data_IF_859986209336
#
_entry.id   IF_859986209336
#
_cell.length_a   1.000
_cell.length_b   1.000
_cell.length_c   1.000
_cell.angle_alpha   90.00
_cell.angle_beta   90.00
_cell.angle_gamma   90.00
#
_symmetry.space_group_name_H-M   'P 1'
#
loop_
_entity.id
_entity.type
_entity.pdbx_description
1 polymer ?
#
# COMPACT_ATOMS: atom_id res chain seq x y z
N UNK A 1 -19.94 18.06 0.77
CA UNK A 1 -18.42 17.78 1.76
C UNK A 1 -17.48 16.42 1.77
N UNK A 2 -16.86 16.78 0.62
CA UNK A 2 -15.41 16.27 0.37
C UNK A 2 -14.23 16.86 -1.12
N UNK A 3 -14.11 17.24 -1.09
CA UNK A 3 -12.80 18.10 -1.49
C UNK A 3 -11.37 17.85 -1.27
N UNK A 4 -10.75 18.17 -0.15
CA UNK A 4 -9.51 18.15 0.51
C UNK A 4 -9.65 16.21 1.26
N UNK A 5 -10.12 15.27 0.93
CA UNK A 5 -9.89 14.26 1.76
C UNK A 5 -9.27 13.41 0.26
N UNK A 6 -10.62 13.35 -1.12
CA UNK A 6 -9.74 13.04 -1.89
C UNK A 6 -7.99 13.42 -2.27
N UNK A 7 -7.65 14.34 -2.43
CA UNK A 7 -6.58 14.85 -2.80
C UNK A 7 -5.40 14.39 -1.35
N UNK A 8 -5.87 13.91 -0.42
CA UNK A 8 -5.33 13.40 0.33
C UNK A 8 -4.07 11.69 -0.10
N UNK A 9 -5.17 11.24 -0.71
CA UNK A 9 -4.23 10.37 -1.71
C UNK A 9 -4.06 10.41 -2.94
N UNK A 10 -4.92 11.18 -3.82
CA UNK A 10 -4.51 11.57 -4.90
C UNK A 10 -3.63 12.36 -5.39
N UNK A 11 -2.92 13.25 -4.46
CA UNK A 11 -1.76 13.76 -4.57
C UNK A 11 -0.45 12.48 -4.08
N UNK A 12 -0.79 11.62 -3.38
CA UNK A 12 0.19 10.71 -2.75
C UNK A 12 0.49 9.95 -3.91
N UNK A 13 -0.21 9.36 -4.63
CA UNK A 13 -0.33 8.43 -5.85
C UNK A 13 0.35 9.43 -6.89
N UNK A 14 0.10 10.68 -7.60
CA UNK A 14 0.75 11.51 -8.41
C UNK A 14 2.33 11.89 -7.91
N UNK A 15 2.55 11.85 -7.08
CA UNK A 15 4.16 11.63 -6.29
C UNK A 15 4.69 10.58 -6.53
N UNK A 16 3.71 9.36 -7.16
CA UNK A 16 4.84 7.98 -7.16
C UNK A 16 4.96 7.07 -6.24
N UNK A 17 4.20 7.55 -5.07
CA UNK A 17 4.13 7.02 -4.38
C UNK A 17 3.21 5.47 -4.18
N UNK A 18 4.11 4.00 -3.51
CA UNK A 18 3.67 2.71 -3.80
C UNK A 18 3.18 2.23 -2.49
N UNK A 19 4.00 2.59 -1.56
CA UNK A 19 3.16 1.87 -0.10
C UNK A 19 3.50 3.14 1.14
N UNK A 20 2.51 2.58 2.00
CA UNK A 20 2.74 4.19 3.00
C UNK A 20 3.07 3.26 4.70
N UNK A 21 3.90 3.81 4.50
CA UNK A 21 4.10 2.57 6.31
C UNK A 21 3.97 3.62 7.83
N UNK A 22 3.10 2.92 8.43
CA UNK A 22 2.49 3.78 9.72
C UNK A 22 2.52 3.09 10.77
N UNK A 23 2.11 3.62 11.68
CA UNK A 23 1.94 2.77 13.03
C UNK A 23 0.26 2.55 13.29
N UNK A 24 -0.63 3.24 12.37
CA UNK A 24 -1.99 3.06 12.68
C UNK A 24 -2.60 3.82 11.18
N UNK A 25 -3.46 3.20 10.81
CA UNK A 25 -4.31 4.20 9.83
C UNK A 25 -5.89 4.39 10.33
N UNK A 26 -6.43 5.41 9.83
CA UNK A 26 -7.96 5.98 9.81
C UNK A 26 -8.29 4.99 8.88
N UNK A 27 -9.84 4.27 9.12
CA UNK A 27 -10.28 3.23 8.38
C UNK A 27 -10.72 3.93 6.67
N UNK A 28 -11.09 4.83 6.54
CA UNK A 28 -11.47 5.41 5.37
C UNK A 28 -10.02 5.70 4.80
N UNK A 29 -8.96 6.34 5.85
CA UNK A 29 -7.78 6.66 4.85
C UNK A 29 -7.32 5.64 4.22
N UNK A 30 -7.05 4.34 5.35
CA UNK A 30 -6.41 3.32 4.37
C UNK A 30 -7.23 2.78 3.00
N UNK A 31 -8.61 2.55 3.36
CA UNK A 31 -8.89 2.19 1.87
C UNK A 31 -9.02 3.03 0.91
N UNK A 32 -8.71 4.36 1.02
CA UNK A 32 -8.42 5.47 0.15
C UNK A 32 -7.07 4.96 -0.61
N UNK A 33 -6.23 4.85 0.22
CA UNK A 33 -4.63 4.30 -0.26
C UNK A 33 -4.84 3.24 -1.44
N UNK A 34 -5.72 2.27 -0.69
CA UNK A 34 -5.60 1.15 -1.35
C UNK A 34 -6.21 1.06 -2.90
N UNK A 35 -7.97 1.62 -3.06
CA UNK A 35 -8.27 2.56 -3.77
C UNK A 35 -7.32 2.97 -5.37
N UNK A 36 -6.00 3.70 -4.76
CA UNK A 36 -5.18 4.18 -5.13
C UNK A 36 -4.23 3.36 -5.93
N UNK A 37 -3.87 2.35 -5.08
CA UNK A 37 -3.44 0.63 -5.66
C UNK A 37 -1.82 1.65 -4.64
N UNK A 38 -1.81 1.45 -3.59
CA UNK A 38 -0.88 2.20 -2.58
C UNK A 38 -1.11 1.27 -1.09
N UNK A 39 0.05 0.09 -1.32
CA UNK A 39 0.32 -0.56 -0.39
C UNK A 39 0.13 0.39 1.14
N UNK A 40 -0.98 0.22 2.23
CA UNK A 40 -0.62 -0.05 3.34
C UNK A 40 0.08 -0.64 4.25
N UNK A 41 1.04 -0.10 5.45
CA UNK A 41 2.01 -1.20 5.92
C UNK A 41 1.92 -0.72 7.30
N UNK A 42 1.14 -1.53 8.68
CA UNK A 42 1.51 -1.56 9.78
C UNK A 42 2.99 -1.65 10.28
N UNK A 43 3.52 -0.71 10.69
CA UNK A 43 4.63 -0.96 11.59
C UNK A 43 4.21 -1.34 12.85
N UNK A 44 5.55 -2.66 13.19
CA UNK A 44 5.64 -3.71 14.34
C UNK A 44 5.46 -2.27 15.80
N UNK A 45 5.00 -2.98 16.58
CA UNK A 45 4.72 -2.04 17.85
C UNK A 45 6.16 -1.70 18.68
N UNK A 46 7.14 -2.48 18.37
CA UNK A 46 8.60 -1.92 18.93
C UNK A 46 9.23 -0.97 17.72
N UNK A 47 8.83 -0.74 16.64
CA UNK A 47 9.70 0.50 16.14
C UNK A 47 8.38 1.07 15.75
N UNK A 48 8.96 2.75 15.45
CA UNK A 48 8.31 3.35 15.19
C UNK A 48 9.41 4.97 15.14
N UNK A 49 8.76 6.35 15.06
CA UNK A 49 9.79 7.14 14.48
C UNK A 49 11.10 7.05 15.29
N UNK A 50 10.72 7.33 16.60
CA UNK A 50 11.88 7.97 17.46
C UNK A 50 12.90 6.63 17.41
N UNK A 51 13.00 5.47 17.13
CA UNK A 51 13.67 4.50 17.27
C UNK A 51 13.76 4.35 15.90
N UNK A 52 13.82 4.46 15.04
CA UNK A 52 14.02 4.92 13.44
C UNK A 52 15.23 5.65 12.82
N UNK A 53 14.90 7.19 13.31
CA UNK A 53 15.34 8.33 13.42
C UNK A 53 15.66 8.14 12.04
N UNK A 54 14.64 8.14 11.02
CA UNK A 54 14.63 7.90 9.36
C UNK A 54 15.39 9.79 9.01
N UNK A 55 16.33 9.50 8.24
CA UNK A 55 17.06 10.92 7.53
C UNK A 55 17.56 10.60 6.33
N UNK A 56 16.73 10.18 5.25
CA UNK A 56 17.16 10.54 3.86
C UNK A 56 17.30 9.06 3.27
N UNK A 57 16.63 8.03 4.19
CA UNK A 57 16.87 6.66 4.24
C UNK A 57 16.44 6.03 3.23
N UNK A 58 16.85 4.79 2.41
CA UNK A 58 15.73 3.85 1.78
C UNK A 58 15.26 2.76 1.72
N UNK A 59 14.13 3.26 1.97
CA UNK A 59 13.09 1.96 2.07
C UNK A 59 12.93 0.80 0.89
N UNK A 60 13.05 -0.42 1.42
CA UNK A 60 12.90 -1.57 0.69
C UNK A 60 12.11 -2.25 1.04
N UNK A 61 10.93 -2.69 0.57
CA UNK A 61 9.47 -3.28 0.42
C UNK A 61 9.00 -4.65 -0.45
N UNK A 62 9.63 -5.45 0.03
CA UNK A 62 8.96 -6.78 -0.58
C UNK A 62 7.95 -7.27 -0.48
N UNK A 63 6.83 -6.89 -1.22
CA UNK A 63 5.60 -7.39 -1.24
C UNK A 63 5.93 -7.61 -3.10
N UNK A 64 5.55 -9.49 -2.84
CA UNK A 64 5.78 -10.18 -3.88
C UNK A 64 3.90 -10.05 -4.56
N UNK A 65 3.35 -9.81 -5.71
CA UNK A 65 1.98 -9.95 -6.02
C UNK A 65 1.28 -11.50 -5.53
N UNK A 66 2.02 -12.25 -5.56
CA UNK A 66 2.20 -13.43 -4.75
C UNK A 66 1.39 -13.69 -3.56
N UNK A 67 2.63 -12.93 -2.66
CA UNK A 67 2.38 -12.91 -1.37
C UNK A 67 1.14 -11.81 -0.42
N UNK A 68 0.82 -10.88 -1.44
CA UNK A 68 0.28 -9.99 -1.01
C UNK A 68 -1.83 -10.51 -0.21
N UNK A 69 -1.58 -10.70 0.37
CA UNK A 69 -3.03 -10.87 1.40
C UNK A 69 -3.33 -10.44 2.42
N UNK A 70 -4.81 -10.51 2.92
CA UNK A 70 -5.17 -9.90 3.93
C UNK A 70 -4.44 -9.79 5.32
N UNK A 71 -3.85 -9.37 5.99
CA UNK A 71 -2.69 -9.06 7.17
C UNK A 71 -1.97 -9.86 6.82
N UNK A 72 -1.37 -9.78 5.41
CA UNK A 72 0.38 -10.63 5.53
C UNK A 72 1.17 -9.78 5.89
N UNK A 73 2.40 -10.49 6.33
CA UNK A 73 3.34 -10.33 6.96
C UNK A 73 4.11 -9.52 5.31
N UNK A 74 4.76 -8.50 5.90
CA UNK A 74 5.69 -7.94 4.20
C UNK A 74 7.22 -7.65 5.17
N UNK A 75 8.49 -8.34 4.35
CA UNK A 75 9.44 -7.82 4.98
C UNK A 75 9.81 -6.11 4.48
N UNK A 76 10.04 -5.60 5.44
CA UNK A 76 10.74 -4.13 5.14
C UNK A 76 12.26 -4.12 5.38
N UNK A 77 13.21 -3.70 4.80
CA UNK A 77 14.31 -3.16 5.17
C UNK A 77 14.52 -1.66 5.13
N UNK A 78 15.10 -0.78 6.35
CA UNK A 78 15.77 0.04 6.18
C UNK A 78 17.13 0.15 5.97
N UNK A 79 17.62 1.07 5.31
CA UNK A 79 19.09 1.53 4.98
C UNK A 79 19.51 2.76 5.38
N UNK A 80 20.08 2.78 6.47
CA UNK A 80 20.54 3.89 6.65
C UNK A 80 21.67 4.67 6.21
N UNK A 81 21.48 6.35 5.96
CA UNK A 81 22.55 6.55 5.14
C UNK A 81 24.34 6.77 6.18
N UNK A 82 23.97 6.10 7.18
CA UNK A 82 25.74 6.18 7.95
C UNK A 82 25.30 5.06 9.31
N UNK A 83 24.59 4.06 9.10
CA UNK A 83 24.34 3.15 10.10
C UNK A 83 24.06 1.51 9.29
N UNK A 84 23.84 0.86 10.23
CA UNK A 84 23.18 -0.83 10.08
C UNK A 84 22.12 -1.20 9.60
N UNK A 85 21.94 -1.81 8.73
CA UNK A 85 20.20 -2.12 8.05
C UNK A 85 19.62 -2.46 9.22
N UNK A 86 18.31 -2.23 9.16
CA UNK A 86 17.21 -2.42 9.98
C UNK A 86 15.72 -3.48 9.47
N UNK A 87 16.04 -4.69 9.45
CA UNK A 87 15.16 -5.23 8.83
C UNK A 87 14.01 -6.02 9.98
N UNK A 88 12.69 -5.91 9.20
CA UNK A 88 11.46 -6.26 9.83
C UNK A 88 10.30 -5.99 9.23
N UNK A 89 9.49 -7.12 10.04
CA UNK A 89 7.99 -8.31 9.00
C UNK A 89 7.01 -6.87 9.44
N UNK A 90 6.47 -5.98 8.43
CA UNK A 90 5.18 -5.04 8.82
C UNK A 90 3.91 -6.10 8.72
N UNK A 91 2.82 -5.70 8.99
CA UNK A 91 1.81 -6.31 8.54
C UNK A 91 0.79 -5.37 7.26
N UNK A 92 0.79 -6.16 5.95
CA UNK A 92 -0.52 -5.22 5.04
C UNK A 92 -1.50 -5.07 5.99
N UNK A 93 -1.78 -3.68 6.03
CA UNK A 93 -3.30 -3.47 6.50
C UNK A 93 -4.85 -3.48 5.43
N UNK A 94 -4.76 -4.54 4.81
CA UNK A 94 -5.81 -5.18 4.00
C UNK A 94 -6.77 -6.37 4.46
N UNK A 95 -7.61 -6.03 4.53
CA UNK A 95 -8.54 -6.55 5.80
C UNK A 95 -9.75 -7.23 5.05
N UNK A 96 -10.36 -7.48 3.66
CA UNK A 96 -10.89 -8.30 2.86
C UNK A 96 -10.18 -8.35 1.33
N UNK A 97 -10.87 -9.72 0.77
CA UNK A 97 -10.54 -10.30 -0.79
C UNK A 97 -10.53 -8.93 -1.72
N UNK A 98 -11.44 -8.28 -1.53
CA UNK A 98 -11.91 -7.50 -2.52
C UNK A 98 -10.30 -6.21 -2.42
N UNK A 99 -10.05 -5.77 -1.41
CA UNK A 99 -9.00 -5.00 -1.19
C UNK A 99 -7.75 -5.65 -1.48
N UNK A 100 -7.33 -7.17 -1.84
CA UNK A 100 -6.26 -7.80 -2.55
C UNK A 100 -6.25 -7.31 -3.81
N UNK A 101 -7.78 -7.62 -4.47
CA UNK A 101 -8.03 -8.11 -6.01
C UNK A 101 -7.86 -6.52 -6.19
N UNK A 102 -7.95 -5.50 -5.97
CA UNK A 102 -7.99 -3.72 -5.61
C UNK A 102 -6.36 -3.41 -5.95
N UNK A 103 -5.88 -3.90 -5.01
CA UNK A 103 -4.18 -3.46 -4.83
C UNK A 103 -3.53 -4.44 -5.83
N UNK A 104 -3.82 -5.54 -6.44
CA UNK A 104 -3.27 -6.26 -7.49
C UNK A 104 -3.18 -5.74 -8.82
N UNK A 105 -4.68 -5.29 -9.30
CA UNK A 105 -5.09 -4.61 -10.06
C UNK A 105 -4.42 -3.29 -10.52
N UNK A 106 -3.94 -2.85 -9.34
CA UNK A 106 -3.15 -1.62 -9.57
C UNK A 106 -3.76 -0.31 -8.71
N UNK A 107 -5.24 -0.68 -8.39
CA UNK A 107 -5.97 0.55 -7.88
C UNK A 107 -8.09 0.22 -8.61
N UNK A 108 -8.52 0.96 -7.89
CA UNK A 108 -10.33 0.91 -8.04
C UNK A 108 -10.54 0.88 -9.76
N UNK A 109 -10.04 1.92 -10.23
CA UNK A 109 -10.12 2.31 -11.64
C UNK A 109 -9.68 1.32 -12.52
N UNK A 110 -8.10 0.59 -12.82
CA UNK A 110 -7.52 -0.57 -13.30
C UNK A 110 -8.33 -1.58 -13.50
N UNK A 111 -9.09 -1.80 -11.82
CA UNK A 111 -9.74 -3.10 -11.68
C UNK A 111 -11.19 -3.23 -12.57
N UNK A 112 -11.71 -1.73 -12.48
CA UNK A 112 -13.04 -1.24 -13.58
C UNK A 112 -12.97 -1.82 -14.53
N UNK A 113 -12.03 -1.33 -14.81
CA UNK A 113 -11.31 -0.93 -16.76
C UNK A 113 -11.20 -2.60 -17.12
N UNK A 114 -10.26 -3.58 -16.38
CA UNK A 114 -10.37 -4.90 -16.90
C UNK A 114 -11.42 -5.57 -16.74
N UNK A 115 -12.43 -5.45 -15.72
CA UNK A 115 -13.63 -6.08 -16.15
C UNK A 115 -14.63 -5.65 -16.92
N UNK A 116 -14.87 -4.26 -17.22
CA UNK A 116 -15.36 -3.68 -18.49
C UNK A 116 -15.13 -4.49 -19.72
N UNK A 117 -13.33 -4.46 -19.91
CA UNK A 117 -13.21 -5.14 -20.57
C UNK A 117 -13.19 -6.93 -21.34
N UNK A 118 -13.04 -7.56 -20.15
CA UNK A 118 -13.53 -8.73 -19.82
C UNK A 118 -14.56 -9.16 -20.31
N UNK A 119 -15.73 -8.46 -19.74
CA UNK A 119 -17.17 -8.20 -20.35
C UNK A 119 -17.27 -8.21 -21.90
N UNK A 120 -16.67 -7.39 -22.49
CA UNK A 120 -16.77 -7.01 -24.30
C UNK A 120 -15.84 -8.05 -24.76
N UNK A 121 -15.24 -8.68 -24.42
CA UNK A 121 -14.79 -9.86 -24.68
C UNK A 121 -15.49 -11.29 -24.79
N UNK A 122 -15.95 -11.43 -24.00
CA UNK A 122 -17.21 -12.07 -23.51
C UNK A 122 -18.73 -12.36 -24.53
N UNK A 123 -19.03 -11.31 -24.72
CA UNK A 123 -20.14 -10.53 -25.45
C UNK A 123 -20.15 -10.81 -26.91
N UNK A 124 -18.66 -10.84 -27.29
CA UNK A 124 -17.92 -11.14 -28.85
C UNK A 124 -17.70 -12.72 -29.44
N UNK A 125 -17.77 -13.79 -28.55
CA UNK A 125 -17.61 -14.97 -28.10
C UNK A 125 -19.10 -15.29 -28.48
#
# INVERSE_FOLDING_TARGET
MGSSRDWAVKGVSLLGVRAVLARSFERIHRSNLIGMGILPLRLPPEYGPELLKLTGDVLEIRADDHLVASRCPVSVTIKPTGGDEISFAATAAIETMAEVETLKAGGILPLILRNIMASFDERRR
#
